data_IF_581804441493
#
_entry.id   IF_581804441493
#
_cell.length_a   1.000
_cell.length_b   1.000
_cell.length_c   1.000
_cell.angle_alpha   90.00
_cell.angle_beta   90.00
_cell.angle_gamma   90.00
#
_symmetry.space_group_name_H-M   'P 1'
#
loop_
_entity.id
_entity.type
_entity.pdbx_description
1 polymer ?
#
# COMPACT_ATOMS: atom_id res chain seq x y z
N UNK A 1 9.02 -2.72 -17.55
CA UNK A 1 10.01 -2.32 -17.64
C UNK A 1 10.24 -1.51 -16.57
N UNK A 2 11.12 -2.23 -15.34
CA UNK A 2 11.63 -1.08 -14.50
C UNK A 2 12.64 -0.84 -15.09
N UNK A 3 13.59 -0.17 -15.51
CA UNK A 3 15.00 0.36 -15.47
C UNK A 3 15.12 0.41 -14.34
N UNK A 4 16.20 -0.42 -13.78
CA UNK A 4 17.24 -0.44 -12.93
C UNK A 4 18.28 0.52 -13.25
N UNK A 5 18.65 1.78 -12.96
CA UNK A 5 19.07 2.56 -13.07
C UNK A 5 20.90 1.58 -12.17
N UNK A 6 21.51 1.37 -12.79
CA UNK A 6 22.73 1.06 -12.19
C UNK A 6 23.02 1.81 -11.04
N UNK A 7 23.21 0.72 -10.05
CA UNK A 7 22.92 0.94 -8.17
C UNK A 7 24.41 1.95 -8.07
N UNK A 8 24.09 3.43 -8.33
CA UNK A 8 25.09 4.36 -8.16
C UNK A 8 25.58 4.07 -6.44
N UNK A 9 27.17 4.15 -6.25
CA UNK A 9 26.78 4.10 -5.14
C UNK A 9 26.83 5.24 -3.65
N UNK A 10 25.54 5.29 -3.22
CA UNK A 10 25.01 6.08 -2.54
C UNK A 10 26.10 6.82 -1.31
N UNK A 11 25.99 8.11 -1.51
CA UNK A 11 27.20 8.94 -0.19
C UNK A 11 26.34 8.00 1.04
N UNK A 12 27.56 7.96 2.06
CA UNK A 12 26.77 7.60 3.41
C UNK A 12 25.83 8.37 3.76
N UNK A 13 25.36 9.59 3.64
CA UNK A 13 25.02 10.80 4.08
C UNK A 13 23.55 10.59 3.56
N UNK A 14 23.32 9.91 2.24
CA UNK A 14 22.18 9.72 1.34
C UNK A 14 21.44 8.21 1.57
N UNK A 15 22.70 7.32 2.21
CA UNK A 15 21.85 5.98 2.85
C UNK A 15 21.13 6.38 4.24
N UNK A 16 21.60 7.29 4.72
CA UNK A 16 21.45 7.99 6.27
C UNK A 16 19.77 7.82 6.17
N UNK A 17 20.10 8.91 5.09
CA UNK A 17 18.75 9.95 4.40
C UNK A 17 17.53 9.12 4.45
N UNK A 18 18.20 8.26 3.25
CA UNK A 18 16.52 7.33 2.85
C UNK A 18 16.42 6.00 3.94
N UNK A 19 17.22 5.79 5.03
CA UNK A 19 16.90 4.85 6.47
C UNK A 19 15.91 5.73 6.85
N UNK A 20 16.30 7.10 7.11
CA UNK A 20 15.64 7.83 8.31
C UNK A 20 14.40 8.26 7.41
N UNK A 21 14.21 8.44 6.04
CA UNK A 21 12.82 8.27 5.12
C UNK A 21 12.21 7.03 4.98
N UNK A 22 12.65 5.72 5.05
CA UNK A 22 12.40 4.09 5.12
C UNK A 22 11.30 4.09 6.32
N UNK A 23 12.26 4.66 7.93
CA UNK A 23 11.78 4.32 9.06
C UNK A 23 10.15 5.27 9.39
N UNK A 24 10.21 6.37 8.78
CA UNK A 24 8.70 7.14 8.85
C UNK A 24 7.70 5.97 8.44
N UNK A 25 7.72 5.20 7.20
CA UNK A 25 6.33 4.43 6.78
C UNK A 25 6.76 2.97 7.76
N UNK A 26 7.47 2.40 8.49
CA UNK A 26 7.52 1.49 9.11
C UNK A 26 6.36 1.27 10.20
N UNK A 27 5.81 2.23 10.89
CA UNK A 27 5.19 2.15 11.66
C UNK A 27 3.75 2.54 11.23
N UNK A 28 3.23 3.21 10.58
CA UNK A 28 1.81 3.12 9.27
C UNK A 28 1.40 1.58 8.68
N UNK A 29 2.82 1.32 7.80
CA UNK A 29 2.34 -0.16 7.33
C UNK A 29 2.30 -1.13 8.40
N UNK A 30 3.32 -1.37 9.36
CA UNK A 30 2.93 -2.30 10.43
C UNK A 30 1.34 -2.53 11.04
N UNK A 31 0.71 -1.01 11.27
CA UNK A 31 -0.64 -0.91 11.64
C UNK A 31 -1.74 -1.52 10.79
N UNK A 32 -1.21 -0.70 9.13
CA UNK A 32 -2.31 -1.52 8.25
C UNK A 32 -2.24 -3.12 8.05
N UNK A 33 -0.90 -3.67 8.32
CA UNK A 33 -1.06 -5.10 8.12
C UNK A 33 -1.74 -5.30 9.60
N UNK A 34 -1.75 -5.19 10.86
CA UNK A 34 -2.36 -5.80 11.85
C UNK A 34 -3.78 -5.68 11.57
N UNK A 35 -4.19 -4.36 11.22
CA UNK A 35 -5.72 -3.98 10.79
C UNK A 35 -6.41 -5.47 9.70
N UNK A 36 -5.23 -5.21 8.77
CA UNK A 36 -5.23 -6.00 7.80
C UNK A 36 -6.04 -7.76 7.84
N UNK A 37 -5.29 -8.01 9.14
CA UNK A 37 -5.12 -9.70 9.62
C UNK A 37 -6.40 -9.66 10.12
N UNK A 38 -7.02 -8.72 10.81
CA UNK A 38 -7.75 -8.55 11.87
C UNK A 38 -9.10 -8.41 11.39
N UNK A 39 -9.01 -7.88 10.54
CA UNK A 39 -10.60 -7.91 9.23
C UNK A 39 -10.87 -9.10 8.54
N UNK A 40 -10.16 -9.89 8.33
CA UNK A 40 -10.27 -11.04 7.95
C UNK A 40 -11.03 -11.80 8.59
N UNK A 41 -10.80 -11.65 9.66
CA UNK A 41 -11.97 -12.66 10.88
C UNK A 41 -12.87 -11.83 11.07
N UNK A 42 -12.61 -10.74 11.77
CA UNK A 42 -13.61 -9.80 12.18
C UNK A 42 -13.84 -8.20 11.46
N UNK A 43 -14.58 -8.52 10.24
CA UNK A 43 -14.25 -7.03 9.73
C UNK A 43 -15.10 -6.34 10.16
N UNK A 44 -14.99 -4.47 10.30
CA UNK A 44 -15.48 -3.63 10.66
C UNK A 44 -17.01 -3.46 9.64
N UNK A 45 -16.78 -3.53 8.41
CA UNK A 45 -17.70 -3.57 7.41
C UNK A 45 -17.65 -4.59 6.29
N UNK A 46 -18.60 -4.78 5.65
CA UNK A 46 -18.43 -5.24 4.33
C UNK A 46 -18.33 -4.79 3.12
N UNK A 47 -16.82 -4.92 2.47
CA UNK A 47 -16.24 -4.24 1.80
C UNK A 47 -16.89 -3.65 0.63
N UNK A 48 -18.20 -4.88 -0.11
CA UNK A 48 -18.92 -4.99 -1.27
C UNK A 48 -19.87 -3.91 -1.20
N UNK A 49 -20.25 -3.36 0.02
CA UNK A 49 -21.50 -2.46 0.28
C UNK A 49 -20.30 -1.05 0.35
N UNK A 50 -19.52 -0.80 0.18
CA UNK A 50 -18.43 0.37 -0.31
C UNK A 50 -19.14 1.06 -1.41
N UNK A 51 -19.85 2.50 -1.39
CA UNK A 51 -20.27 3.09 -2.53
C UNK A 51 -19.44 2.89 -3.88
N UNK A 52 -18.19 3.58 -3.52
CA UNK A 52 -16.94 3.45 -4.97
C UNK A 52 -16.64 1.63 -5.89
N UNK A 53 -16.91 1.38 -4.40
CA UNK A 53 -16.36 -0.63 -5.16
C UNK A 53 -17.82 -1.18 -5.64
N UNK A 54 -19.39 -0.55 -5.22
CA UNK A 54 -20.13 -0.79 -6.15
C UNK A 54 -20.13 -0.02 -7.64
N UNK A 55 -20.06 0.89 -7.58
CA UNK A 55 -19.89 2.06 -8.84
C UNK A 55 -18.85 1.07 -9.81
N UNK A 56 -17.47 1.16 -9.11
CA UNK A 56 -16.51 0.36 -9.92
C UNK A 56 -17.01 -0.85 -10.76
N UNK A 57 -17.60 -1.82 -9.57
CA UNK A 57 -18.12 -2.50 -10.02
C UNK A 57 -19.14 -2.90 -11.60
N UNK A 58 -20.23 -2.03 -11.00
CA UNK A 58 -20.72 -2.06 -11.89
C UNK A 58 -20.85 -1.08 -13.40
N UNK A 59 -19.50 -0.08 -13.54
CA UNK A 59 -18.77 0.41 -14.82
C UNK A 59 -17.95 -0.74 -15.11
N UNK A 60 -17.24 -1.65 -14.48
CA UNK A 60 -17.00 -2.77 -15.69
C UNK A 60 -17.58 -3.81 -16.25
N UNK A 61 -18.88 -3.74 -15.33
CA UNK A 61 -20.36 -4.85 -15.86
C UNK A 61 -20.47 -3.75 -17.10
N UNK A 62 -21.03 -2.69 -17.08
CA UNK A 62 -21.08 -2.01 -18.33
C UNK A 62 -19.77 -1.54 -19.60
N UNK A 63 -18.38 -1.75 -19.47
CA UNK A 63 -17.86 -2.18 -19.96
C UNK A 63 -17.22 -3.07 -21.21
N UNK A 64 -18.12 -4.49 -20.57
CA UNK A 64 -18.50 -5.57 -21.48
C UNK A 64 -19.44 -5.71 -22.02
#
# INVERSE_FOLDING_TARGET
>A
MCRHQPRARLSPDEKLAAEESFALYCKPVELYNIIQRRSIKNPAFLQRCLLYKIHARRKKRSAI
#
